data_IF_744818954857
#
_entry.id   IF_744818954857
#
_cell.length_a   1.000
_cell.length_b   1.000
_cell.length_c   1.000
_cell.angle_alpha   90.00
_cell.angle_beta   90.00
_cell.angle_gamma   90.00
#
_symmetry.space_group_name_H-M   'P 1'
#
loop_
_entity.id
_entity.type
_entity.pdbx_description
1 polymer ?
#
# COMPACT_ATOMS: atom_id res chain seq x y z
N UNK A 1 -35.27 55.15 28.67
CA UNK A 1 -34.74 53.56 28.71
C UNK A 1 -34.57 52.29 28.06
N UNK A 2 -35.47 52.70 26.94
CA UNK A 2 -35.96 51.30 25.54
C UNK A 2 -34.67 51.52 24.59
N UNK A 3 -34.30 53.05 24.39
CA UNK A 3 -33.37 53.09 23.91
C UNK A 3 -31.79 52.70 23.96
N UNK A 4 -31.37 52.51 25.28
CA UNK A 4 -29.80 52.56 25.82
C UNK A 4 -29.94 50.87 25.75
N UNK A 5 -31.08 49.96 26.03
CA UNK A 5 -31.09 48.76 26.61
C UNK A 5 -30.71 47.78 25.27
N UNK A 6 -31.62 48.66 23.46
CA UNK A 6 -30.96 47.97 22.31
C UNK A 6 -29.94 48.10 22.25
N UNK A 7 -29.00 49.30 22.61
CA UNK A 7 -27.74 49.39 22.05
C UNK A 7 -26.67 48.37 22.79
N UNK A 8 -26.86 48.28 24.04
CA UNK A 8 -26.17 47.41 24.73
C UNK A 8 -26.63 46.17 24.53
N UNK A 9 -27.90 45.30 24.15
CA UNK A 9 -28.15 43.93 22.88
C UNK A 9 -27.11 43.91 21.92
N UNK A 10 -26.69 44.90 21.39
CA UNK A 10 -26.41 44.85 19.75
C UNK A 10 -24.70 44.83 19.75
N UNK A 11 -24.54 45.78 21.16
CA UNK A 11 -22.83 45.98 21.47
C UNK A 11 -22.53 44.00 22.25
N UNK A 12 -23.71 43.77 22.90
CA UNK A 12 -23.52 42.09 23.13
C UNK A 12 -23.41 41.14 22.04
N UNK A 13 -24.01 41.10 21.26
CA UNK A 13 -23.79 40.37 20.08
C UNK A 13 -23.07 40.78 19.35
N UNK A 14 -22.40 41.87 18.85
CA UNK A 14 -21.27 41.75 18.30
C UNK A 14 -20.40 41.77 19.41
N UNK A 15 -20.08 41.57 20.70
CA UNK A 15 -19.14 40.90 21.10
C UNK A 15 -19.22 39.07 21.25
N UNK A 16 -19.75 39.05 21.32
CA UNK A 16 -20.41 37.31 21.25
C UNK A 16 -20.02 36.79 19.27
N UNK A 17 -19.95 37.41 18.47
CA UNK A 17 -19.68 37.23 17.35
C UNK A 17 -18.56 37.60 17.26
N UNK A 18 -18.09 38.11 17.51
CA UNK A 18 -16.34 38.26 17.27
C UNK A 18 -15.80 37.67 17.86
N UNK A 19 -16.42 37.01 19.25
CA UNK A 19 -15.51 35.91 20.25
C UNK A 19 -15.68 34.87 19.33
N UNK A 20 -16.88 34.41 19.10
CA UNK A 20 -17.36 33.29 17.95
C UNK A 20 -16.45 33.00 17.01
N UNK A 21 -15.84 34.11 16.30
CA UNK A 21 -15.19 33.99 15.16
C UNK A 21 -13.65 33.75 15.23
N UNK A 22 -13.10 34.86 16.41
CA UNK A 22 -11.50 34.03 16.89
C UNK A 22 -11.23 32.58 17.04
N UNK A 23 -12.18 32.29 17.99
CA UNK A 23 -12.43 30.84 18.73
C UNK A 23 -12.61 29.68 17.56
N UNK A 24 -13.58 30.06 16.24
CA UNK A 24 -13.83 29.54 14.95
C UNK A 24 -11.97 29.25 14.42
N UNK A 25 -11.18 30.60 14.13
CA UNK A 25 -10.14 30.87 13.99
C UNK A 25 -9.16 30.07 14.23
N UNK A 26 -8.94 30.39 15.74
CA UNK A 26 -7.87 29.60 16.31
C UNK A 26 -8.49 28.04 16.60
N UNK A 27 -9.51 27.65 16.40
CA UNK A 27 -9.90 26.08 16.80
C UNK A 27 -9.41 25.69 15.13
N UNK A 28 -9.52 26.10 14.28
CA UNK A 28 -9.54 26.02 12.48
C UNK A 28 -7.86 25.70 12.38
N UNK A 29 -6.87 26.59 13.11
CA UNK A 29 -5.28 27.13 13.13
C UNK A 29 -4.97 25.42 13.66
N UNK A 30 -5.36 25.27 15.23
CA UNK A 30 -4.92 24.18 15.72
C UNK A 30 -5.63 22.94 15.04
N UNK A 31 -6.61 22.63 14.13
CA UNK A 31 -6.84 21.87 13.52
C UNK A 31 -6.04 21.42 12.62
N UNK A 32 -5.49 22.73 11.63
CA UNK A 32 -4.45 22.24 10.59
C UNK A 32 -3.21 22.27 10.84
N UNK A 33 -2.43 22.91 12.28
CA UNK A 33 -1.56 22.74 12.65
C UNK A 33 -1.34 20.41 12.96
N UNK A 34 -2.31 20.32 13.84
CA UNK A 34 -2.01 19.15 14.40
C UNK A 34 -2.16 18.47 12.84
N UNK A 35 -3.03 18.58 11.70
CA UNK A 35 -3.11 17.74 10.93
C UNK A 35 -1.95 17.76 10.24
N UNK A 36 -1.27 18.60 9.64
CA UNK A 36 0.11 19.33 9.35
C UNK A 36 0.71 18.12 10.06
N UNK A 37 0.73 18.22 11.26
CA UNK A 37 2.10 17.33 12.24
C UNK A 37 1.74 16.11 11.43
N UNK A 38 0.50 15.86 11.79
CA UNK A 38 -0.18 14.19 11.76
C UNK A 38 0.80 13.63 10.23
N UNK A 39 0.87 14.62 9.35
CA UNK A 39 0.90 14.21 7.82
C UNK A 39 2.41 14.07 7.50
N UNK A 40 3.43 15.10 8.69
CA UNK A 40 4.55 15.29 8.84
C UNK A 40 5.51 14.21 9.07
N UNK A 41 4.35 13.05 10.38
CA UNK A 41 5.02 12.07 10.91
C UNK A 41 4.81 11.16 10.06
N UNK A 42 3.10 10.71 9.13
CA UNK A 42 3.10 9.84 8.45
C UNK A 42 4.02 10.06 7.07
N UNK A 43 4.25 10.87 6.45
CA UNK A 43 5.83 10.80 5.64
C UNK A 43 6.35 10.25 6.11
N UNK A 44 7.18 11.01 7.52
CA UNK A 44 8.33 10.31 7.83
C UNK A 44 8.57 8.64 7.34
N UNK A 45 7.48 8.47 8.25
CA UNK A 45 7.39 7.05 8.69
C UNK A 45 7.48 6.19 7.49
N UNK A 46 6.34 6.74 6.14
CA UNK A 46 6.74 6.09 4.66
C UNK A 46 7.63 6.24 4.27
N UNK A 47 8.64 7.44 4.02
CA UNK A 47 9.47 7.51 3.53
C UNK A 47 10.91 6.52 3.86
N UNK A 48 11.24 6.63 5.33
CA UNK A 48 11.88 5.52 6.19
C UNK A 48 11.03 4.17 6.04
N UNK A 49 10.25 3.94 5.80
CA UNK A 49 9.98 2.69 5.18
C UNK A 49 10.38 1.99 3.87
N UNK A 50 9.82 2.57 3.00
CA UNK A 50 10.77 2.85 1.56
C UNK A 50 12.28 2.78 1.47
N UNK A 51 12.65 3.43 1.98
CA UNK A 51 14.12 3.23 2.05
C UNK A 51 14.96 1.85 2.55
N UNK A 52 14.31 1.84 4.05
CA UNK A 52 14.31 0.48 4.35
C UNK A 52 14.29 -0.89 3.77
N UNK A 53 12.99 -0.75 2.56
CA UNK A 53 12.65 -2.12 2.22
C UNK A 53 13.44 -1.75 0.49
N UNK A 54 14.07 -1.09 0.55
CA UNK A 54 14.90 -0.91 -1.09
C UNK A 54 15.99 0.09 -1.08
N UNK A 55 16.87 -0.36 0.14
CA UNK A 55 18.41 0.36 0.43
C UNK A 55 18.76 0.56 -0.69
N UNK A 56 19.09 -0.19 -1.55
CA UNK A 56 19.77 -0.04 -2.92
C UNK A 56 19.56 0.35 -3.88
N UNK A 57 18.33 0.31 -4.14
CA UNK A 57 17.01 1.38 -5.29
C UNK A 57 16.67 2.37 -4.84
N UNK A 58 16.29 3.19 -3.80
CA UNK A 58 16.25 4.44 -2.94
C UNK A 58 17.31 5.13 -2.62
N UNK A 59 17.91 5.73 -3.05
CA UNK A 59 19.50 6.31 -2.15
C UNK A 59 18.97 7.47 -1.75
N UNK A 60 18.37 8.35 -2.11
CA UNK A 60 18.49 9.90 -1.13
C UNK A 60 16.96 10.63 -1.12
N UNK A 61 16.71 11.53 -0.57
CA UNK A 61 15.68 11.98 -0.71
C UNK A 61 15.82 13.72 -1.13
N UNK A 62 15.10 14.08 -1.77
CA UNK A 62 15.58 15.58 -2.33
C UNK A 62 13.66 16.10 -1.49
N UNK A 63 14.25 17.44 -0.72
CA UNK A 63 12.81 18.44 -0.40
C UNK A 63 13.12 19.89 -0.89
N UNK A 64 12.31 20.11 -1.48
CA UNK A 64 12.30 21.28 -2.36
C UNK A 64 11.48 22.35 -1.08
N UNK A 65 10.05 22.14 -0.65
CA UNK A 65 9.50 22.47 0.96
C UNK A 65 8.94 21.36 1.47
N UNK A 66 8.18 21.72 2.02
CA UNK A 66 7.13 20.90 3.26
C UNK A 66 6.08 19.86 2.57
N UNK A 67 5.75 20.08 1.09
CA UNK A 67 5.04 19.69 0.31
C UNK A 67 5.33 18.85 -0.81
N UNK A 68 6.82 18.75 -0.72
CA UNK A 68 7.34 18.57 -2.13
C UNK A 68 8.64 17.55 -2.00
N UNK A 69 8.07 16.95 -1.49
CA UNK A 69 9.56 15.39 -1.22
C UNK A 69 9.52 14.54 -2.19
N UNK A 70 10.35 14.28 -2.65
CA UNK A 70 10.68 13.46 -3.95
C UNK A 70 12.12 12.28 -3.31
N UNK A 71 11.44 10.47 -3.67
CA UNK A 71 12.57 9.60 -3.36
C UNK A 71 13.66 9.94 -4.54
N UNK A 72 14.93 9.79 -4.73
CA UNK A 72 15.85 9.78 -5.64
C UNK A 72 16.24 8.03 -5.69
N UNK A 73 16.12 7.64 -6.82
CA UNK A 73 15.96 6.26 -6.98
C UNK A 73 17.54 6.25 -8.17
N UNK A 74 18.41 5.03 -7.77
CA UNK A 74 19.66 4.72 -8.10
C UNK A 74 19.48 4.86 -9.60
N UNK A 75 18.65 4.90 -10.32
CA UNK A 75 18.95 5.25 -11.92
C UNK A 75 19.17 7.28 -12.00
N UNK A 76 19.06 8.12 -10.63
CA UNK A 76 18.67 9.52 -10.97
C UNK A 76 17.57 9.87 -11.08
N UNK A 77 16.18 8.84 -11.41
CA UNK A 77 15.12 9.22 -11.35
C UNK A 77 14.83 10.13 -9.97
N UNK A 78 13.87 10.92 -10.07
CA UNK A 78 12.94 11.28 -8.85
C UNK A 78 11.23 10.57 -8.76
N UNK A 79 10.78 10.31 -8.00
CA UNK A 79 9.88 9.46 -7.31
C UNK A 79 8.93 10.82 -6.62
N UNK A 80 8.35 11.42 -6.76
CA UNK A 80 7.14 12.02 -6.12
C UNK A 80 6.72 11.75 -4.68
N UNK A 81 6.42 11.52 -3.37
CA UNK A 81 5.93 11.04 -2.80
C UNK A 81 4.31 11.44 -2.22
N UNK A 82 4.05 13.15 -2.29
CA UNK A 82 2.73 13.02 -2.67
C UNK A 82 2.43 14.32 -3.38
N UNK A 83 1.99 13.88 -4.16
CA UNK A 83 1.43 15.62 -5.30
C UNK A 83 0.36 16.15 -5.09
N UNK A 84 -0.70 16.06 -3.88
CA UNK A 84 -1.65 16.88 -2.91
C UNK A 84 -2.56 17.08 -3.61
N UNK A 85 -2.85 16.01 -4.97
CA UNK A 85 -4.46 16.18 -5.64
C UNK A 85 -5.26 15.38 -4.84
N UNK A 86 -6.18 15.83 -4.68
CA UNK A 86 -7.55 14.78 -4.91
C UNK A 86 -7.70 14.16 -5.63
N UNK A 87 -7.94 12.68 -5.50
CA UNK A 87 -8.26 11.69 -5.96
C UNK A 87 -8.83 10.67 -5.82
N UNK A 88 -10.24 10.64 -6.80
CA UNK A 88 -10.46 9.22 -6.50
C UNK A 88 -10.33 7.56 -6.50
N UNK A 89 -10.93 6.87 -5.74
CA UNK A 89 -9.82 5.70 -5.22
C UNK A 89 -9.72 4.80 -7.04
N UNK A 90 -9.87 4.87 -8.76
CA UNK A 90 -9.53 4.91 -9.59
C UNK A 90 -8.45 5.34 -10.11
N UNK A 91 -8.34 6.65 -9.69
CA UNK A 91 -7.14 7.57 -9.91
C UNK A 91 -6.08 7.21 -9.34
N UNK A 92 -6.29 6.91 -8.08
CA UNK A 92 -5.20 6.16 -7.49
C UNK A 92 -4.45 4.71 -7.37
N UNK A 93 -5.53 4.25 -8.15
CA UNK A 93 -5.38 2.57 -8.59
C UNK A 93 -4.52 2.46 -9.79
N UNK A 94 -4.77 3.66 -10.76
CA UNK A 94 -4.41 4.14 -12.09
C UNK A 94 -2.73 4.76 -12.59
N UNK A 95 -2.66 5.85 -11.76
CA UNK A 95 -2.03 6.45 -11.57
C UNK A 95 -1.15 7.09 -10.13
N UNK A 96 -1.04 6.35 -9.40
CA UNK A 96 -0.52 6.55 -7.60
C UNK A 96 0.66 7.00 -7.63
N UNK A 97 0.75 8.08 -6.44
CA UNK A 97 1.94 8.47 -6.42
C UNK A 97 2.46 7.78 -5.04
N UNK A 98 3.55 7.86 -4.50
CA UNK A 98 4.01 6.85 -3.22
C UNK A 98 3.45 6.96 -2.14
N UNK A 99 2.68 8.02 -1.98
CA UNK A 99 1.66 8.05 -0.58
C UNK A 99 0.47 7.39 -1.00
N UNK A 100 -0.34 7.57 -2.10
CA UNK A 100 -1.10 6.28 -2.42
C UNK A 100 -0.46 4.99 -2.07
N UNK A 101 0.12 4.83 -2.35
CA UNK A 101 0.73 3.34 -2.36
C UNK A 101 0.42 3.37 -0.96
N UNK A 102 1.60 4.04 -0.14
CA UNK A 102 1.45 3.67 1.48
C UNK A 102 0.13 3.83 2.15
N UNK A 103 -0.69 4.51 1.83
CA UNK A 103 -1.86 5.17 3.15
C UNK A 103 -2.44 4.00 3.33
N UNK A 104 -2.95 2.97 2.71
CA UNK A 104 -3.99 1.52 3.10
C UNK A 104 -3.02 0.77 4.12
N UNK A 105 -2.91 0.55 5.41
CA UNK A 105 -2.16 0.24 6.66
C UNK A 105 -3.34 -1.32 6.25
N UNK A 106 -1.80 -2.38 6.74
CA UNK A 106 -2.08 -3.44 6.78
C UNK A 106 -2.90 -3.77 7.95
N UNK A 107 -3.98 -4.11 8.33
CA UNK A 107 -4.50 -4.45 10.29
C UNK A 107 -3.94 -5.51 10.71
N UNK A 108 -3.31 -5.61 11.85
CA UNK A 108 -2.58 -6.71 12.62
C UNK A 108 -3.69 -7.08 13.27
N UNK A 109 -3.97 -8.70 13.20
CA UNK A 109 -4.53 -9.16 14.27
C UNK A 109 -5.52 -10.57 13.84
N UNK A 110 -6.16 -10.99 14.11
CA UNK A 110 -7.30 -11.92 13.55
C UNK A 110 -8.00 -11.44 12.37
N UNK A 111 -8.26 -12.61 11.52
CA UNK A 111 -9.02 -12.12 10.13
C UNK A 111 -10.11 -12.57 10.36
N UNK A 112 -11.19 -11.96 10.81
CA UNK A 112 -12.64 -12.43 11.09
C UNK A 112 -13.48 -12.32 9.91
N UNK A 113 -13.34 -11.36 9.42
CA UNK A 113 -14.30 -10.87 8.46
C UNK A 113 -13.58 -10.52 7.07
N UNK A 114 -13.77 -10.23 6.11
CA UNK A 114 -12.93 -9.80 4.73
C UNK A 114 -13.31 -8.57 5.08
N UNK A 115 -12.03 -7.68 4.46
CA UNK A 115 -11.89 -6.57 4.45
C UNK A 115 -13.11 -5.52 3.64
N UNK A 116 -13.66 -4.37 3.71
CA UNK A 116 -14.39 -3.76 3.11
C UNK A 116 -13.53 -3.42 1.94
N UNK A 117 -14.66 -3.58 0.75
CA UNK A 117 -14.27 -3.70 -0.85
C UNK A 117 -12.97 -3.17 -1.44
N UNK A 118 -12.90 -1.88 -0.88
CA UNK A 118 -12.07 -0.91 -1.75
C UNK A 118 -11.12 -0.69 -0.59
N UNK A 119 -10.77 -1.39 0.44
CA UNK A 119 -9.67 -1.57 1.43
C UNK A 119 -8.81 -2.66 1.30
N UNK A 120 -7.79 -2.56 0.36
CA UNK A 120 -6.82 -3.68 -0.44
C UNK A 120 -5.63 -2.86 -0.17
N UNK A 121 -4.85 -3.11 1.09
CA UNK A 121 -3.40 -2.99 1.12
C UNK A 121 -2.64 -3.61 0.11
N UNK A 122 -1.55 -2.73 -0.49
CA UNK A 122 -0.84 -3.39 -1.53
C UNK A 122 -1.33 -3.49 -3.26
N UNK A 123 -2.69 -3.44 -3.28
CA UNK A 123 -3.17 -3.27 -4.47
C UNK A 123 -3.07 -2.06 -5.45
N UNK A 124 -2.48 -0.54 -4.38
CA UNK A 124 -2.07 0.24 -5.08
C UNK A 124 -0.72 0.15 -5.34
N UNK A 125 -0.12 0.60 -6.47
CA UNK A 125 1.32 0.11 -6.41
C UNK A 125 1.96 1.40 -7.36
N UNK A 126 3.08 2.23 -6.75
CA UNK A 126 3.94 3.10 -7.83
C UNK A 126 4.68 1.84 -8.88
N UNK A 127 4.55 1.77 -10.04
CA UNK A 127 4.89 0.85 -11.07
C UNK A 127 6.34 1.78 -11.63
N UNK A 128 6.70 3.11 -11.28
CA UNK A 128 7.71 3.61 -11.60
C UNK A 128 8.82 3.22 -10.79
N UNK A 129 8.65 2.73 -9.32
CA UNK A 129 9.22 1.58 -8.75
C UNK A 129 9.50 0.76 -8.80
N UNK A 130 8.33 0.04 -8.90
CA UNK A 130 8.93 -1.78 -9.42
C UNK A 130 9.15 -1.85 -10.98
N UNK A 131 9.09 -0.89 -11.47
CA UNK A 131 9.86 -0.76 -13.04
C UNK A 131 11.46 -0.72 -12.84
N UNK A 132 11.76 0.22 -11.72
CA UNK A 132 13.60 0.46 -11.18
C UNK A 132 13.87 -0.76 -10.77
N UNK A 133 13.32 -1.28 -9.95
CA UNK A 133 13.73 -2.47 -8.84
C UNK A 133 13.46 -3.74 -10.07
N UNK A 134 12.42 -4.28 -10.55
CA UNK A 134 12.22 -5.40 -10.99
C UNK A 134 12.58 -5.43 -12.39
N UNK A 135 12.94 -4.43 -13.12
CA UNK A 135 13.01 -4.21 -14.85
C UNK A 135 11.50 -3.23 -15.30
N UNK A 136 12.28 -3.05 -16.51
CA UNK A 136 10.80 -1.74 -16.98
C UNK A 136 10.11 -2.37 -17.98
N UNK A 137 10.43 -3.48 -18.96
CA UNK A 137 9.82 -4.12 -20.08
C UNK A 137 9.87 -5.86 -19.83
N UNK A 138 9.39 -6.57 -20.61
CA UNK A 138 9.26 -8.13 -20.09
C UNK A 138 11.16 -8.47 -20.18
N UNK A 139 11.77 -8.17 -21.34
CA UNK A 139 13.05 -8.74 -21.59
C UNK A 139 14.07 -8.21 -20.27
N UNK A 140 14.08 -6.89 -19.95
CA UNK A 140 15.08 -6.74 -18.58
C UNK A 140 13.93 -7.63 -17.10
N UNK A 141 12.44 -7.90 -17.07
CA UNK A 141 12.05 -8.46 -15.78
C UNK A 141 13.15 -9.97 -15.88
N UNK A 142 13.00 -10.51 -17.31
CA UNK A 142 13.42 -12.11 -17.50
C UNK A 142 14.69 -12.24 -17.03
N UNK A 143 15.31 -11.32 -17.35
CA UNK A 143 17.03 -11.31 -17.16
C UNK A 143 17.55 -11.22 -15.55
N UNK A 144 16.52 -10.54 -14.92
CA UNK A 144 16.21 -10.41 -13.32
C UNK A 144 16.02 -11.61 -12.66
N UNK A 145 15.18 -12.36 -13.38
CA UNK A 145 14.50 -13.78 -12.72
C UNK A 145 15.75 -15.02 -12.89
N UNK A 146 15.68 -15.44 -11.51
CA UNK A 146 16.49 -16.64 -10.54
C UNK A 146 15.61 -17.81 -10.90
N UNK A 147 16.35 -18.75 -11.21
CA UNK A 147 15.32 -20.19 -10.78
C UNK A 147 15.33 -20.50 -9.46
N UNK A 148 14.38 -20.75 -8.57
CA UNK A 148 13.79 -21.48 -7.57
C UNK A 148 13.32 -22.96 -7.30
N UNK A 149 13.94 -23.38 -6.29
CA UNK A 149 12.86 -24.38 -6.20
C UNK A 149 12.25 -24.10 -4.61
N UNK A 150 11.12 -24.85 -4.58
CA UNK A 150 9.94 -24.83 -3.99
C UNK A 150 9.49 -26.33 -3.87
N UNK A 151 9.63 -27.03 -2.89
CA UNK A 151 8.90 -28.46 -2.65
C UNK A 151 9.33 -29.06 -4.03
N UNK A 152 10.21 -29.37 -4.12
CA UNK A 152 10.88 -30.25 -5.42
C UNK A 152 10.39 -29.63 -6.56
N UNK A 153 9.50 -28.56 -6.74
CA UNK A 153 9.39 -27.84 -7.83
C UNK A 153 10.34 -26.73 -8.45
N UNK A 154 10.14 -26.69 -9.64
CA UNK A 154 10.99 -25.43 -9.88
C UNK A 154 10.32 -24.28 -10.59
N UNK A 155 10.28 -22.85 -10.11
CA UNK A 155 9.68 -21.56 -10.22
C UNK A 155 10.90 -20.77 -10.87
N UNK A 156 10.45 -19.14 -11.09
CA UNK A 156 11.38 -18.33 -11.36
C UNK A 156 10.77 -17.19 -10.67
N UNK A 157 11.26 -16.46 -9.84
CA UNK A 157 11.34 -15.16 -9.36
C UNK A 157 12.47 -14.39 -9.37
N UNK A 158 11.95 -12.70 -8.97
CA UNK A 158 13.10 -11.97 -9.20
C UNK A 158 14.11 -12.18 -8.35
N UNK A 159 15.58 -11.91 -8.62
CA UNK A 159 16.46 -11.49 -8.01
C UNK A 159 16.88 -10.60 -7.19
N UNK A 160 16.51 -9.19 -8.07
CA UNK A 160 16.45 -7.94 -7.88
C UNK A 160 15.95 -7.72 -6.19
N UNK A 161 16.64 -6.88 -5.24
CA UNK A 161 16.13 -6.38 -4.27
C UNK A 161 16.26 -7.81 -3.04
N UNK A 162 17.00 -8.81 -3.20
CA UNK A 162 16.96 -10.11 -2.54
C UNK A 162 15.27 -10.86 -2.57
N UNK A 163 14.25 -9.97 -3.71
CA UNK A 163 13.10 -11.09 -3.71
C UNK A 163 12.81 -12.75 -3.69
N UNK A 164 13.35 -13.15 -4.36
CA UNK A 164 13.97 -14.92 -4.71
C UNK A 164 14.90 -15.34 -3.47
N UNK A 165 15.91 -14.70 -2.68
CA UNK A 165 16.09 -15.03 -1.59
C UNK A 165 15.40 -14.92 -0.86
N UNK A 166 14.08 -14.10 0.08
CA UNK A 166 13.48 -13.99 0.71
C UNK A 166 11.94 -14.63 0.87
N UNK A 167 11.53 -15.11 -0.62
CA UNK A 167 10.74 -15.87 -1.12
C UNK A 167 11.27 -17.44 -0.55
N UNK A 168 12.32 -17.66 -0.46
CA UNK A 168 12.63 -19.04 -0.67
C UNK A 168 12.87 -19.47 1.11
N UNK A 169 13.46 -18.63 1.98
CA UNK A 169 13.45 -18.54 3.80
C UNK A 169 11.82 -18.27 3.52
N UNK A 170 11.08 -17.52 3.18
CA UNK A 170 9.84 -17.63 3.97
C UNK A 170 9.15 -18.97 3.88
N UNK A 171 9.33 -19.79 2.47
CA UNK A 171 8.70 -21.04 2.25
C UNK A 171 9.33 -22.09 3.14
N UNK A 172 10.78 -21.82 3.56
CA UNK A 172 11.62 -23.06 4.17
C UNK A 172 10.83 -22.76 5.26
N UNK A 173 10.95 -21.98 6.26
CA UNK A 173 10.10 -21.25 7.57
C UNK A 173 8.57 -21.99 7.62
N UNK A 174 7.65 -21.94 6.56
CA UNK A 174 6.65 -22.43 6.64
C UNK A 174 6.15 -23.51 6.45
N UNK A 175 7.41 -24.39 5.99
CA UNK A 175 7.94 -26.09 5.52
C UNK A 175 8.16 -26.30 6.82
N UNK A 176 8.66 -25.64 7.41
CA UNK A 176 9.64 -26.26 9.01
C UNK A 176 8.23 -25.86 10.14
N UNK A 177 7.36 -25.27 10.05
CA UNK A 177 5.77 -25.10 10.64
C UNK A 177 5.10 -26.25 10.53
N UNK A 178 4.80 -26.58 9.08
CA UNK A 178 4.11 -27.58 8.73
C UNK A 178 4.57 -28.73 9.07
N UNK A 179 5.81 -29.19 9.54
CA UNK A 179 6.11 -30.27 9.85
C UNK A 179 5.44 -30.74 11.23
N UNK A 180 4.82 -29.81 11.88
CA UNK A 180 4.27 -29.78 13.30
C UNK A 180 2.73 -29.60 13.69
N UNK A 181 2.64 -28.86 12.44
CA UNK A 181 1.21 -28.62 11.61
C UNK A 181 1.18 -28.76 10.44
N UNK A 182 0.64 -30.87 10.47
CA UNK A 182 0.36 -31.30 8.92
C UNK A 182 -0.76 -30.37 8.08
N UNK A 183 -2.02 -29.50 8.97
CA UNK A 183 -2.88 -29.32 8.09
C UNK A 183 -2.59 -27.75 7.26
N UNK A 184 -1.11 -27.48 7.39
CA UNK A 184 -0.89 -26.45 7.07
C UNK A 184 -0.16 -26.33 5.32
N UNK A 185 0.12 -27.54 5.03
CA UNK A 185 0.39 -28.18 3.55
C UNK A 185 -0.36 -27.76 2.68
N UNK A 186 -2.12 -27.88 3.08
CA UNK A 186 -3.22 -27.69 2.14
C UNK A 186 -3.58 -26.30 1.91
N UNK A 187 -3.07 -25.39 2.48
CA UNK A 187 -2.94 -24.01 2.91
C UNK A 187 -1.63 -23.52 1.47
N UNK A 188 -0.50 -24.18 1.49
CA UNK A 188 0.79 -23.77 0.98
C UNK A 188 0.66 -24.64 -0.50
N UNK A 189 0.31 -25.63 -0.24
CA UNK A 189 0.30 -26.30 -1.54
C UNK A 189 -0.80 -26.72 -2.35
N UNK A 190 -0.91 -26.78 -3.43
CA UNK A 190 0.52 -26.74 -4.97
C UNK A 190 0.40 -25.58 -4.80
N UNK A 191 1.58 -25.38 -5.11
CA UNK A 191 1.93 -23.98 -5.81
C UNK A 191 1.35 -23.39 -6.95
N UNK A 192 0.55 -22.70 -7.17
CA UNK A 192 -0.54 -22.20 -8.38
C UNK A 192 0.11 -21.19 -9.66
N UNK A 193 1.46 -20.74 -9.06
CA UNK A 193 2.44 -20.07 -10.08
C UNK A 193 3.05 -18.96 -9.61
N UNK A 194 4.27 -18.74 -10.30
CA UNK A 194 4.90 -17.72 -9.47
C UNK A 194 5.30 -16.25 -11.11
N UNK A 195 6.46 -16.45 -11.70
CA UNK A 195 6.22 -15.83 -13.04
C UNK A 195 5.27 -15.88 -14.03
N UNK A 196 4.72 -14.91 -14.46
CA UNK A 196 4.00 -14.87 -15.61
C UNK A 196 4.14 -13.36 -16.14
N UNK A 197 4.60 -13.18 -17.44
CA UNK A 197 4.05 -11.97 -17.77
C UNK A 197 2.78 -11.59 -18.70
N UNK A 198 1.85 -10.83 -17.96
CA UNK A 198 0.67 -10.61 -18.24
C UNK A 198 0.11 -9.30 -17.84
N UNK A 199 -0.97 -8.77 -18.35
CA UNK A 199 -1.49 -7.64 -17.79
C UNK A 199 -2.64 -8.12 -16.70
N UNK A 200 -3.40 -7.43 -15.76
CA UNK A 200 -4.48 -7.66 -14.81
C UNK A 200 -5.97 -7.80 -15.88
N UNK A 201 -6.81 -8.36 -15.67
CA UNK A 201 -7.77 -8.93 -16.20
C UNK A 201 -8.64 -7.56 -16.21
N UNK A 202 -9.04 -7.11 -17.55
CA UNK A 202 -9.30 -5.51 -17.76
C UNK A 202 -8.76 -4.56 -17.27
N UNK A 203 -7.80 -4.64 -17.60
CA UNK A 203 -6.99 -3.07 -17.38
C UNK A 203 -5.37 -3.46 -18.45
N UNK A 204 -4.78 -2.22 -18.31
CA UNK A 204 -3.72 -2.09 -18.47
C UNK A 204 -2.84 -2.34 -17.82
N UNK A 205 -2.92 -2.79 -16.48
CA UNK A 205 -1.54 -2.77 -15.98
C UNK A 205 -0.82 -3.64 -15.35
N UNK A 206 0.79 -3.94 -15.19
CA UNK A 206 1.22 -5.37 -15.42
C UNK A 206 0.86 -5.97 -13.91
N UNK A 207 0.58 -7.51 -14.23
CA UNK A 207 0.28 -8.46 -12.69
C UNK A 207 1.75 -8.15 -11.89
N UNK A 208 1.41 -8.23 -10.62
CA UNK A 208 2.63 -8.78 -9.56
C UNK A 208 3.42 -9.85 -10.33
N UNK A 209 2.49 -10.67 -11.08
CA UNK A 209 3.44 -11.92 -11.18
C UNK A 209 4.25 -11.86 -13.00
N UNK A 210 3.63 -10.58 -13.23
CA UNK A 210 4.70 -10.28 -14.24
C UNK A 210 6.42 -10.00 -13.73
N UNK A 211 6.28 -9.35 -13.19
CA UNK A 211 7.68 -8.67 -12.07
C UNK A 211 8.05 -9.85 -11.47
N UNK A 212 7.75 -11.11 -11.65
CA UNK A 212 8.57 -11.89 -10.79
C UNK A 212 8.33 -11.56 -9.07
N UNK A 213 7.69 -11.34 -8.57
CA UNK A 213 7.14 -10.73 -7.18
C UNK A 213 6.34 -11.51 -6.73
N UNK A 214 5.43 -12.25 -7.32
CA UNK A 214 4.42 -13.10 -7.06
C UNK A 214 4.44 -14.57 -6.91
N UNK A 215 3.42 -14.70 -5.69
CA UNK A 215 3.22 -16.51 -5.53
C UNK A 215 1.47 -16.51 -5.37
N UNK A 216 1.07 -17.81 -6.21
CA UNK A 216 0.11 -17.80 -5.55
C UNK A 216 0.44 -19.52 -4.84
N UNK A 217 -0.47 -19.57 -3.34
CA UNK A 217 -0.47 -21.01 -2.66
C UNK A 217 -1.84 -21.40 -2.69
N UNK A 218 -1.73 -22.71 -2.91
CA UNK A 218 -3.31 -24.02 -2.75
C UNK A 218 -4.07 -23.38 -3.79
N UNK A 219 -4.24 -22.55 -4.62
CA UNK A 219 -5.03 -21.93 -5.40
C UNK A 219 -6.69 -22.52 -5.25
N UNK A 220 -7.53 -22.83 -5.01
CA UNK A 220 -9.10 -22.81 -4.87
C UNK A 220 -9.81 -21.96 -5.77
N UNK A 221 -10.91 -22.42 -6.52
CA UNK A 221 -11.88 -21.73 -7.49
C UNK A 221 -12.33 -20.82 -7.03
N UNK A 222 -12.94 -20.65 -5.77
CA UNK A 222 -13.23 -19.50 -4.92
C UNK A 222 -12.73 -19.00 -4.35
N UNK A 223 -11.34 -18.45 -4.56
CA UNK A 223 -10.39 -17.67 -3.94
C UNK A 223 -10.35 -16.46 -4.50
N UNK A 224 -10.78 -16.16 -5.98
CA UNK A 224 -10.17 -15.36 -7.07
C UNK A 224 -12.28 -14.16 -6.42
N UNK A 225 -12.14 -13.10 -6.37
CA UNK A 225 -13.19 -12.10 -5.69
C UNK A 225 -14.25 -11.83 -7.11
N UNK A 226 -13.76 -12.17 -8.37
CA UNK A 226 -14.98 -11.88 -9.48
C UNK A 226 -15.69 -13.01 -9.90
N UNK A 227 -15.50 -14.30 -8.98
CA UNK A 227 -15.49 -15.33 -9.57
C UNK A 227 -16.52 -15.68 -8.18
N UNK A 228 -16.76 -15.50 -7.07
CA UNK A 228 -17.52 -16.06 -5.99
C UNK A 228 -17.79 -15.02 -5.35
N UNK A 229 -19.61 -14.95 -5.12
CA UNK A 229 -20.21 -14.05 -3.98
C UNK A 229 -19.25 -14.20 -2.34
N UNK A 230 -19.37 -12.64 -2.14
CA UNK A 230 -18.80 -12.53 -1.10
C UNK A 230 -19.57 -13.34 0.56
N UNK A 231 -20.49 -13.81 0.45
CA UNK A 231 -20.80 -14.69 1.64
C UNK A 231 -19.87 -16.25 1.43
N UNK A 232 -19.96 -16.56 0.33
CA UNK A 232 -19.02 -17.90 -0.02
C UNK A 232 -17.72 -17.57 0.29
N UNK A 233 -16.80 -16.19 0.14
CA UNK A 233 -15.61 -15.72 0.78
C UNK A 233 -15.06 -15.93 2.24
N UNK A 234 -16.42 -15.32 2.62
CA UNK A 234 -16.51 -15.07 4.00
C UNK A 234 -16.54 -17.03 4.82
N UNK A 235 -17.25 -17.86 4.32
CA UNK A 235 -17.46 -18.98 4.59
C UNK A 235 -15.91 -19.43 4.66
N UNK A 236 -15.32 -18.96 3.43
CA UNK A 236 -14.04 -19.71 2.77
C UNK A 236 -13.40 -19.35 4.15
N UNK A 237 -13.28 -18.19 4.25
CA UNK A 237 -11.82 -17.27 5.44
C UNK A 237 -12.43 -18.27 7.03
N UNK A 238 -13.42 -18.53 7.20
CA UNK A 238 -13.41 -19.19 8.35
C UNK A 238 -12.85 -20.88 8.54
N UNK A 239 -12.56 -21.55 6.91
CA UNK A 239 -11.84 -22.53 6.95
C UNK A 239 -10.42 -21.99 7.02
N UNK A 240 -9.86 -21.42 7.41
CA UNK A 240 -7.92 -21.28 7.82
C UNK A 240 -7.68 -20.88 9.12
N UNK A 241 -6.95 -21.52 9.63
CA UNK A 241 -5.89 -22.00 10.85
C UNK A 241 -6.25 -20.82 11.47
#
# INVERSE_FOLDING_TARGET
>A
MKRYIIILILILIGIFSVKGISDFKQTTKKVSIALSKEYENTLKKDIFSLMMAYPEYILDIEVIDKNQVYLILKSGKKLIYDGKKEKTALEKLQNPDLQDMMEQKYMLGSIDALMPQDYNPGRIRAYSLSKEVYGNNQSEIERNLTGITLNSTHHRFNANNSAAHFLKNAIAELNQLAKNNPELWGYMYPIGGTYNYRYIAKTNMLSPHAFGISIDLAIHKNDYWQWTARIEREKRLKGYP
#
